data_IF_080421070847
#
_entry.id   IF_080421070847
#
_cell.length_a   1.000
_cell.length_b   1.000
_cell.length_c   1.000
_cell.angle_alpha   90.00
_cell.angle_beta   90.00
_cell.angle_gamma   90.00
#
_symmetry.space_group_name_H-M   'P 1'
#
loop_
_entity.id
_entity.type
_entity.pdbx_description
1 polymer ?
#
# COMPACT_ATOMS: atom_id res chain seq x y z
N UNK A 1 10.11 1.75 7.71
CA UNK A 1 10.89 1.05 5.92
C UNK A 1 9.74 1.90 5.20
N UNK A 2 9.30 2.17 4.12
CA UNK A 2 8.27 2.30 2.68
C UNK A 2 7.12 1.33 2.60
N UNK A 3 6.20 1.74 2.65
CA UNK A 3 4.56 0.76 2.17
C UNK A 3 5.16 -0.39 1.53
N UNK A 4 5.48 0.62 -0.08
CA UNK A 4 5.64 -0.40 -1.52
C UNK A 4 6.72 -1.33 -1.03
N UNK A 5 7.85 -1.49 -0.62
CA UNK A 5 9.05 -2.16 -0.03
C UNK A 5 8.15 -3.83 0.35
N UNK A 6 7.91 -2.76 1.28
CA UNK A 6 7.17 -4.08 2.45
C UNK A 6 5.87 -4.80 1.41
N UNK A 7 5.11 -4.60 0.81
CA UNK A 7 4.24 -5.01 -0.20
C UNK A 7 4.83 -5.86 -0.74
N UNK A 8 5.67 -5.53 -1.83
CA UNK A 8 6.66 -6.00 -2.45
C UNK A 8 7.50 -7.81 -2.06
N UNK A 9 7.68 -7.19 -0.55
CA UNK A 9 8.43 -8.31 0.37
C UNK A 9 7.23 -9.10 0.46
N UNK A 10 5.84 -9.01 0.55
CA UNK A 10 4.99 -9.48 1.37
C UNK A 10 4.84 -10.69 0.05
N UNK A 11 4.17 -10.13 -1.42
CA UNK A 11 4.32 -10.43 -2.70
C UNK A 11 5.20 -11.53 -2.91
N UNK A 12 6.31 -11.04 -2.61
CA UNK A 12 7.32 -12.64 -2.67
C UNK A 12 7.58 -13.61 -2.22
N UNK A 13 7.43 -13.57 -0.55
CA UNK A 13 7.48 -14.30 0.15
C UNK A 13 6.02 -15.51 0.12
N UNK A 14 5.13 -14.52 -0.91
CA UNK A 14 3.36 -15.62 -0.40
C UNK A 14 3.95 -16.67 -1.68
N UNK A 15 2.84 -17.89 -1.52
CA UNK A 15 2.60 -18.51 -1.82
C UNK A 15 2.05 -18.35 -3.25
N UNK A 16 2.35 -17.66 -3.92
CA UNK A 16 1.13 -17.17 -5.40
C UNK A 16 1.73 -17.89 -6.35
N UNK A 17 1.40 -18.01 -7.23
CA UNK A 17 1.83 -18.92 -8.29
C UNK A 17 2.18 -17.96 -9.24
N UNK A 18 1.42 -16.62 -9.42
CA UNK A 18 2.18 -15.13 -10.36
C UNK A 18 3.26 -15.04 -9.97
N UNK A 19 3.68 -14.97 -9.01
CA UNK A 19 4.92 -14.32 -8.04
C UNK A 19 6.17 -14.97 -9.40
N UNK A 20 6.36 -15.77 -10.13
CA UNK A 20 6.92 -16.34 -10.62
C UNK A 20 6.99 -15.66 -12.12
N UNK A 21 5.92 -15.04 -12.77
CA UNK A 21 5.83 -13.98 -14.14
C UNK A 21 6.45 -12.79 -14.05
N UNK A 22 7.46 -12.47 -15.32
CA UNK A 22 8.01 -10.99 -15.19
C UNK A 22 6.46 -10.12 -14.53
N UNK A 23 6.45 -9.31 -14.00
CA UNK A 23 5.96 -8.01 -13.42
C UNK A 23 4.80 -8.71 -13.02
N UNK A 24 4.83 -9.58 -12.05
CA UNK A 24 3.42 -10.20 -11.15
C UNK A 24 4.17 -9.17 -10.33
N UNK A 25 4.71 -8.94 -9.60
CA UNK A 25 5.02 -7.54 -8.13
C UNK A 25 4.36 -6.43 -9.02
N UNK A 26 4.37 -5.81 -10.02
CA UNK A 26 3.84 -5.01 -10.40
C UNK A 26 2.41 -5.13 -10.59
N UNK A 27 1.68 -6.36 -11.11
CA UNK A 27 0.81 -6.21 -11.76
C UNK A 27 -0.60 -7.20 -10.05
N UNK A 28 0.36 -7.44 -9.05
CA UNK A 28 -0.47 -7.49 -7.55
C UNK A 28 -0.53 -5.97 -6.73
N UNK A 29 1.23 -5.74 -6.63
CA UNK A 29 1.08 -4.45 -5.92
C UNK A 29 0.08 -3.18 -6.19
N UNK A 30 0.22 -3.02 -8.02
CA UNK A 30 -0.70 -1.40 -8.29
C UNK A 30 -2.09 -2.01 -7.80
N UNK A 31 -3.14 -2.86 -8.34
CA UNK A 31 -4.59 -3.55 -7.77
C UNK A 31 -4.85 -3.18 -6.24
N UNK A 32 -3.61 -3.60 -5.78
CA UNK A 32 -3.77 -3.83 -4.17
C UNK A 32 -3.44 -2.23 -3.58
N UNK A 33 -2.39 -1.03 -3.73
CA UNK A 33 -2.41 -0.20 -3.63
C UNK A 33 -3.52 0.98 -4.03
N UNK A 34 -3.79 0.46 -5.51
CA UNK A 34 -5.31 1.39 -5.45
C UNK A 34 -6.60 1.20 -4.81
N UNK A 35 -6.59 -0.55 -4.50
CA UNK A 35 -7.96 -0.54 -3.51
C UNK A 35 -7.60 0.13 -2.50
N UNK A 36 -6.56 -0.18 -1.81
CA UNK A 36 -6.35 0.64 -0.64
C UNK A 36 -6.33 1.99 -0.36
N UNK A 37 -5.65 2.55 -1.73
CA UNK A 37 -6.38 4.28 -1.65
C UNK A 37 -7.60 4.13 -1.66
N UNK A 38 -8.26 4.03 -2.60
CA UNK A 38 -10.20 3.77 -2.58
C UNK A 38 -10.36 3.73 -1.39
N UNK A 39 -9.91 3.07 -0.20
CA UNK A 39 -10.56 2.41 0.45
C UNK A 39 -10.14 3.51 1.81
N UNK A 40 -8.84 3.79 1.81
CA UNK A 40 -8.58 5.15 2.86
C UNK A 40 -9.40 6.44 2.30
N UNK A 41 -9.43 6.89 0.95
CA UNK A 41 -9.98 8.01 0.67
C UNK A 41 -11.28 7.81 0.82
N UNK A 42 -12.25 6.88 0.68
CA UNK A 42 -13.43 7.15 1.18
C UNK A 42 -14.03 7.15 2.70
N UNK A 43 -13.00 6.86 3.60
CA UNK A 43 -13.39 7.80 4.97
C UNK A 43 -13.22 9.42 5.14
N UNK A 44 -14.75 9.96 4.89
CA UNK A 44 -14.58 10.86 5.15
C UNK A 44 -13.97 11.25 6.53
N UNK A 45 -12.94 12.37 6.73
CA UNK A 45 -13.05 12.43 8.47
C UNK A 45 -12.37 13.90 8.82
N UNK A 46 -13.26 14.77 9.93
CA UNK A 46 -12.69 15.88 9.98
C UNK A 46 -11.79 15.73 11.23
N UNK A 47 -11.33 17.12 11.63
CA UNK A 47 -10.19 17.21 13.13
C UNK A 47 -9.35 16.07 12.65
N UNK A 48 -8.84 15.61 13.89
CA UNK A 48 -7.47 14.54 13.86
C UNK A 48 -7.59 13.07 12.90
N UNK A 49 -8.62 12.70 12.66
CA UNK A 49 -8.47 11.94 11.85
C UNK A 49 -8.45 12.02 10.30
N UNK A 50 -8.79 13.28 9.75
CA UNK A 50 -8.01 13.69 7.95
C UNK A 50 -6.74 14.04 8.46
N UNK A 51 -6.00 13.95 9.41
CA UNK A 51 -4.16 14.33 9.14
C UNK A 51 -3.81 12.69 9.33
N UNK A 52 -4.30 11.70 10.31
CA UNK A 52 -4.43 9.81 9.93
C UNK A 52 -4.28 9.36 8.62
N UNK A 53 -5.71 9.93 8.37
CA UNK A 53 -6.15 9.73 6.54
C UNK A 53 -4.26 10.25 5.88
N UNK A 54 -4.38 11.30 5.87
CA UNK A 54 -3.32 11.88 4.76
C UNK A 54 -1.82 11.11 5.40
N UNK A 55 -1.88 11.20 6.18
CA UNK A 55 -0.11 10.12 6.86
C UNK A 55 -0.32 8.46 5.98
N UNK A 56 -1.39 8.00 6.33
CA UNK A 56 -2.21 6.76 5.47
C UNK A 56 -1.56 7.08 4.11
N UNK A 57 -2.43 7.57 3.25
CA UNK A 57 -2.38 8.15 2.19
C UNK A 57 -0.99 8.33 1.54
N UNK A 58 0.33 8.93 2.25
CA UNK A 58 1.29 9.52 2.18
C UNK A 58 1.92 8.00 2.44
N UNK A 59 1.88 7.52 3.39
CA UNK A 59 2.25 6.12 3.98
C UNK A 59 2.32 5.02 2.21
N UNK A 60 1.37 5.10 2.03
CA UNK A 60 0.68 3.90 0.85
C UNK A 60 1.79 4.55 -0.63
N UNK A 61 1.80 5.59 -0.98
CA UNK A 61 2.55 6.14 -1.77
C UNK A 61 4.32 6.25 -1.30
N UNK A 62 4.68 5.82 -0.81
CA UNK A 62 5.79 5.82 -0.32
C UNK A 62 6.68 6.94 0.26
N UNK A 63 5.53 7.83 0.20
CA UNK A 63 6.35 9.42 0.36
C UNK A 63 6.76 10.11 1.80
N UNK A 64 6.07 9.20 2.67
CA UNK A 64 6.78 8.86 4.41
C UNK A 64 7.06 7.14 4.73
N UNK A 65 7.68 6.87 5.67
CA UNK A 65 8.22 5.38 6.45
C UNK A 65 7.22 5.65 6.98
N UNK A 66 6.74 3.96 6.86
CA UNK A 66 5.82 3.38 8.11
C UNK A 66 6.25 3.54 9.50
N UNK A 67 5.77 3.46 11.06
CA UNK A 67 5.96 3.76 11.65
C UNK A 67 6.99 2.55 12.06
N UNK A 68 7.38 2.07 12.86
CA UNK A 68 8.45 1.19 13.86
C UNK A 68 7.55 0.17 14.19
#
# INVERSE_FOLDING_TARGET
MKFPDLLIAAIQSSEIPLRFEPGAEESVAKPVTELLRQWIGAHDSEGPASLLRSQLLAELDGEISIPE
#
